data_IF_741639618114
#
_entry.id   IF_741639618114
#
_cell.length_a   1.000
_cell.length_b   1.000
_cell.length_c   1.000
_cell.angle_alpha   90.00
_cell.angle_beta   90.00
_cell.angle_gamma   90.00
#
_symmetry.space_group_name_H-M   'P 1'
#
loop_
_entity.id
_entity.type
_entity.pdbx_description
1 polymer ?
#
# COMPACT_ATOMS: atom_id res chain seq x y z
N UNK A 1 27.69 -22.14 -12.73
CA UNK A 1 26.41 -23.30 -11.75
C UNK A 1 25.95 -22.57 -10.46
N UNK A 2 25.33 -21.89 -10.15
CA UNK A 2 24.49 -21.42 -8.70
C UNK A 2 23.43 -22.21 -8.69
N UNK A 3 23.60 -22.64 -7.48
CA UNK A 3 22.32 -23.33 -6.89
C UNK A 3 20.80 -22.77 -6.35
N UNK A 4 19.91 -23.46 -6.30
CA UNK A 4 18.99 -22.43 -6.36
C UNK A 4 18.95 -22.44 -4.54
N UNK A 5 18.18 -21.06 -4.23
CA UNK A 5 18.12 -20.83 -2.29
C UNK A 5 16.95 -21.30 -1.90
N UNK A 6 17.33 -21.05 -0.46
CA UNK A 6 16.83 -22.23 0.36
C UNK A 6 15.23 -22.63 0.57
N UNK A 7 14.35 -21.46 0.16
CA UNK A 7 13.04 -21.70 0.80
C UNK A 7 12.08 -21.66 -0.62
N UNK A 8 12.36 -22.00 -1.46
CA UNK A 8 11.52 -22.39 -2.78
C UNK A 8 11.17 -23.51 -3.08
N UNK A 9 11.78 -24.74 -2.08
CA UNK A 9 11.20 -25.87 -1.98
C UNK A 9 10.26 -26.59 -0.50
N UNK A 10 9.13 -26.96 -0.45
CA UNK A 10 8.08 -27.57 0.20
C UNK A 10 6.88 -27.34 -0.25
N UNK A 11 6.33 -28.90 -0.37
CA UNK A 11 4.76 -29.09 -0.47
C UNK A 11 3.67 -28.59 -1.76
N UNK A 12 3.17 -29.24 -2.79
CA UNK A 12 2.66 -30.37 -2.59
C UNK A 12 1.66 -30.78 -2.63
N UNK A 13 0.73 -30.60 -4.25
CA UNK A 13 -0.38 -29.98 -4.71
C UNK A 13 -0.84 -31.20 -4.44
N UNK A 14 -2.33 -31.40 -4.04
CA UNK A 14 -3.66 -32.45 -4.67
C UNK A 14 -4.70 -31.67 -5.29
N UNK A 15 -6.16 -31.94 -6.10
CA UNK A 15 -6.27 -31.61 -7.56
C UNK A 15 -7.86 -31.28 -7.32
N UNK A 16 -8.41 -30.37 -8.21
CA UNK A 16 -9.10 -29.59 -8.33
C UNK A 16 -10.28 -30.14 -8.63
N UNK A 17 -11.58 -28.93 -8.18
CA UNK A 17 -12.98 -29.29 -9.15
C UNK A 17 -13.86 -28.02 -9.43
N UNK A 18 -13.56 -27.97 -10.75
CA UNK A 18 -15.19 -27.53 -11.44
C UNK A 18 -15.48 -26.44 -11.34
N UNK A 19 -15.74 -25.26 -12.45
CA UNK A 19 -16.56 -24.18 -12.69
C UNK A 19 -18.29 -24.19 -12.49
N UNK A 20 -18.83 -22.98 -12.56
CA UNK A 20 -19.85 -22.96 -13.54
C UNK A 20 -20.13 -21.18 -13.47
N UNK A 21 -20.50 -20.85 -14.57
CA UNK A 21 -20.97 -19.27 -14.91
C UNK A 21 -22.26 -19.33 -15.79
N UNK A 22 -22.52 -17.79 -15.34
CA UNK A 22 -24.10 -17.68 -15.31
C UNK A 22 -24.38 -16.46 -15.48
N UNK A 23 -24.55 -15.86 -16.74
CA UNK A 23 -25.20 -14.08 -17.26
C UNK A 23 -26.05 -13.65 -16.54
N UNK A 24 -26.63 -12.53 -16.35
CA UNK A 24 -27.00 -11.40 -17.12
C UNK A 24 -27.02 -9.98 -16.51
N UNK A 25 -26.91 -9.00 -17.50
CA UNK A 25 -27.17 -7.23 -17.47
C UNK A 25 -28.86 -7.31 -17.89
N UNK A 26 -28.80 -5.82 -17.65
CA UNK A 26 -29.86 -5.31 -17.85
C UNK A 26 -29.84 -3.63 -18.24
N UNK A 27 -30.58 -2.95 -19.09
CA UNK A 27 -30.65 -1.86 -19.93
C UNK A 27 -31.04 -0.70 -19.17
N UNK A 28 -30.67 0.52 -19.46
CA UNK A 28 -30.81 2.14 -19.80
C UNK A 28 -32.42 2.70 -18.70
N UNK A 29 -32.13 3.72 -18.83
CA UNK A 29 -33.54 4.28 -18.48
C UNK A 29 -33.44 5.73 -17.65
N UNK A 30 -33.49 6.43 -18.75
CA UNK A 30 -34.56 7.94 -18.96
C UNK A 30 -33.37 9.14 -18.02
N UNK A 31 -33.30 10.24 -18.54
CA UNK A 31 -32.60 11.58 -18.44
C UNK A 31 -33.81 12.54 -18.17
N UNK A 32 -33.87 13.38 -16.47
CA UNK A 32 -34.64 14.33 -16.46
C UNK A 32 -33.65 15.49 -16.33
N UNK A 33 -34.29 16.67 -16.95
CA UNK A 33 -33.28 17.87 -17.06
C UNK A 33 -33.29 18.92 -15.52
N UNK A 34 -32.39 19.07 -15.15
CA UNK A 34 -32.18 20.17 -14.13
C UNK A 34 -32.11 21.94 -15.32
N UNK A 35 -33.11 23.01 -15.06
CA UNK A 35 -32.77 23.95 -15.57
C UNK A 35 -32.30 24.82 -14.39
N UNK A 36 -31.46 25.49 -15.53
CA UNK A 36 -30.24 26.36 -15.16
C UNK A 36 -31.09 27.98 -14.83
N UNK A 37 -30.97 28.76 -13.45
CA UNK A 37 -31.06 30.01 -13.26
C UNK A 37 -29.81 30.56 -13.51
N UNK A 38 -29.69 32.43 -14.04
CA UNK A 38 -29.16 33.20 -14.83
C UNK A 38 -28.27 33.80 -12.94
N UNK A 39 -26.88 33.39 -13.75
CA UNK A 39 -25.60 33.96 -12.67
C UNK A 39 -25.67 35.39 -13.51
N UNK A 40 -25.91 36.96 -12.66
CA UNK A 40 -25.37 38.09 -13.62
C UNK A 40 -24.02 38.33 -12.75
N UNK A 41 -23.39 38.42 -13.87
CA UNK A 41 -21.60 38.59 -13.97
C UNK A 41 -21.49 40.39 -13.90
N UNK A 42 -21.00 41.03 -12.79
CA UNK A 42 -20.35 42.31 -12.66
C UNK A 42 -18.91 42.15 -12.96
N UNK A 43 -18.13 42.76 -13.61
CA UNK A 43 -16.74 42.58 -14.06
C UNK A 43 -15.91 43.72 -12.78
N UNK A 44 -15.27 43.01 -11.87
CA UNK A 44 -13.97 43.77 -11.53
C UNK A 44 -12.99 44.04 -11.81
N UNK A 45 -12.48 45.03 -12.03
CA UNK A 45 -11.32 45.58 -12.70
C UNK A 45 -10.12 45.52 -11.82
N UNK A 46 -8.64 44.84 -12.05
CA UNK A 46 -7.53 44.39 -10.89
C UNK A 46 -6.72 45.89 -10.87
N UNK A 47 -6.65 46.29 -9.86
CA UNK A 47 -5.71 47.56 -9.92
C UNK A 47 -3.96 46.96 -10.21
N UNK A 48 -2.68 47.29 -10.59
CA UNK A 48 -1.98 46.55 -10.33
C UNK A 48 -1.26 47.35 -9.85
N UNK A 49 0.30 47.05 -8.81
CA UNK A 49 0.94 47.15 -7.70
C UNK A 49 0.41 46.44 -5.92
N UNK A 50 1.50 45.53 -5.83
CA UNK A 50 1.84 44.50 -4.45
C UNK A 50 2.60 43.58 -4.72
N UNK A 51 3.82 43.87 -5.26
CA UNK A 51 4.98 43.08 -5.82
C UNK A 51 5.43 43.74 -4.35
N UNK A 52 5.77 42.92 -3.34
CA UNK A 52 7.35 43.07 -2.29
C UNK A 52 6.50 42.74 -1.42
N UNK A 53 6.40 41.19 -0.78
CA UNK A 53 6.13 41.24 0.54
C UNK A 53 5.70 39.45 0.87
N UNK A 54 6.78 38.57 -0.41
CA UNK A 54 6.78 36.81 -0.18
C UNK A 54 7.80 36.74 -0.53
N UNK A 55 8.73 37.41 0.47
CA UNK A 55 10.06 36.26 0.00
C UNK A 55 10.47 35.94 2.18
N UNK A 56 10.54 34.18 2.19
CA UNK A 56 10.58 33.06 3.20
C UNK A 56 9.21 32.71 2.97
N UNK A 57 9.05 31.68 2.81
CA UNK A 57 9.16 30.36 2.99
C UNK A 57 9.78 29.55 1.69
N UNK A 58 10.53 29.43 0.96
CA UNK A 58 11.05 28.19 0.09
C UNK A 58 12.47 27.77 0.57
N UNK A 59 12.56 27.36 1.53
CA UNK A 59 13.64 26.20 2.19
C UNK A 59 13.42 25.39 1.36
N UNK A 60 14.02 24.52 0.34
CA UNK A 60 14.09 23.30 0.07
C UNK A 60 14.24 22.41 1.05
N UNK A 61 13.69 21.42 1.46
CA UNK A 61 14.32 20.34 2.77
C UNK A 61 15.71 20.29 2.28
N UNK A 62 16.72 20.17 3.13
CA UNK A 62 18.10 19.56 3.13
C UNK A 62 17.33 17.93 2.80
N UNK A 63 18.55 17.31 2.08
CA UNK A 63 18.74 16.09 1.40
C UNK A 63 18.58 15.06 2.32
N UNK A 64 18.54 15.00 2.89
CA UNK A 64 18.91 13.68 4.50
C UNK A 64 18.17 14.57 5.79
N UNK A 65 16.54 14.65 5.66
CA UNK A 65 15.86 14.61 6.45
C UNK A 65 15.76 13.43 6.91
N UNK A 66 16.12 12.43 7.75
CA UNK A 66 16.29 11.58 8.80
C UNK A 66 14.39 11.25 9.07
N UNK A 67 13.54 10.93 9.16
CA UNK A 67 12.55 10.75 9.42
C UNK A 67 12.33 10.30 11.08
N UNK A 68 11.72 11.73 11.45
CA UNK A 68 11.73 11.97 13.09
C UNK A 68 10.55 11.20 13.44
N UNK A 69 10.28 10.80 14.25
CA UNK A 69 9.23 9.88 15.42
C UNK A 69 9.01 10.32 16.83
N UNK A 70 7.96 10.86 17.20
CA UNK A 70 8.16 11.42 18.07
C UNK A 70 7.32 10.21 19.42
N UNK A 71 7.34 10.57 20.13
CA UNK A 71 7.31 9.39 21.38
C UNK A 71 5.62 8.91 20.90
N UNK A 72 4.82 9.75 21.05
CA UNK A 72 3.36 9.41 20.29
C UNK A 72 2.85 8.75 19.61
N UNK A 73 3.57 9.03 18.49
CA UNK A 73 3.97 8.11 17.22
C UNK A 73 4.34 6.61 17.49
N UNK A 74 5.37 6.88 17.88
CA UNK A 74 5.84 5.47 17.72
C UNK A 74 5.26 4.81 19.24
N UNK A 75 4.65 5.00 19.86
CA UNK A 75 3.98 4.33 20.70
C UNK A 75 2.04 3.91 20.27
N UNK A 76 1.64 4.87 19.23
CA UNK A 76 0.44 4.60 18.45
C UNK A 76 0.56 3.34 17.89
N UNK A 77 1.60 3.48 16.66
CA UNK A 77 2.27 2.21 16.23
C UNK A 77 2.60 1.14 17.31
N UNK A 78 3.18 0.86 17.69
CA UNK A 78 3.88 -0.42 18.46
C UNK A 78 2.47 -0.64 19.39
N UNK A 79 2.07 0.07 19.85
CA UNK A 79 0.79 -0.27 20.42
C UNK A 79 0.13 -1.69 19.77
N UNK A 80 -0.98 -0.55 18.35
CA UNK A 80 -1.47 -1.12 17.31
C UNK A 80 -0.66 -2.19 16.94
N UNK A 81 0.42 -2.03 16.94
CA UNK A 81 1.32 -3.56 16.34
C UNK A 81 0.88 -4.86 17.34
N UNK A 82 1.52 -5.03 18.51
CA UNK A 82 1.01 -5.61 19.81
C UNK A 82 -0.18 -6.61 19.25
N UNK A 83 -1.73 -6.27 18.49
CA UNK A 83 -2.73 -7.03 18.37
C UNK A 83 -2.60 -7.14 17.04
N UNK A 84 -1.79 -6.53 16.47
CA UNK A 84 -2.27 -7.57 14.96
C UNK A 84 -1.68 -8.60 14.92
N UNK A 85 -2.57 -9.52 13.81
CA UNK A 85 -2.36 -10.64 13.78
C UNK A 85 -1.79 -10.97 12.24
N UNK A 86 -0.58 -11.11 12.13
CA UNK A 86 0.11 -10.96 11.02
C UNK A 86 0.20 -11.87 10.37
N UNK A 87 -0.41 -13.11 9.89
CA UNK A 87 -0.95 -14.28 8.93
C UNK A 87 -2.38 -13.18 8.40
N UNK A 88 -3.41 -13.19 8.92
CA UNK A 88 -4.54 -12.91 8.51
C UNK A 88 -4.39 -11.75 8.14
N UNK A 89 -3.87 -10.45 8.83
CA UNK A 89 -4.00 -8.86 8.05
C UNK A 89 -2.87 -9.42 6.90
N UNK A 90 -1.79 -9.91 6.73
CA UNK A 90 -0.36 -10.08 5.35
C UNK A 90 -1.44 -10.44 4.56
N UNK A 91 -2.15 -11.55 4.77
CA UNK A 91 -2.77 -12.38 3.78
C UNK A 91 -3.67 -11.17 3.08
N UNK A 92 -4.42 -10.94 4.04
CA UNK A 92 -5.96 -10.33 3.81
C UNK A 92 -5.27 -9.32 2.46
N UNK A 93 -4.07 -7.99 2.82
CA UNK A 93 -3.79 -6.99 2.51
C UNK A 93 -2.87 -7.62 0.49
N UNK A 94 -2.18 -8.50 0.74
CA UNK A 94 -1.93 -9.03 -0.33
C UNK A 94 -2.79 -9.58 -0.94
N UNK A 95 -3.73 -10.28 -1.01
CA UNK A 95 -5.08 -10.21 -1.65
C UNK A 95 -5.42 -9.25 -2.10
N UNK A 96 -5.85 -8.06 -1.26
CA UNK A 96 -6.43 -7.34 -1.69
C UNK A 96 -5.35 -6.27 -2.74
N UNK A 97 -4.36 -6.09 -2.40
CA UNK A 97 -3.70 -5.73 -3.58
C UNK A 97 -3.94 -6.31 -4.92
N UNK A 98 -3.82 -7.87 -5.01
CA UNK A 98 -3.50 -8.55 -6.45
C UNK A 98 -5.13 -8.27 -6.72
N UNK A 99 -6.26 -8.07 -6.16
CA UNK A 99 -7.69 -8.10 -6.33
C UNK A 99 -7.63 -5.93 -6.94
N UNK A 100 -7.66 -5.74 -6.16
CA UNK A 100 -7.58 -3.77 -6.35
C UNK A 100 -7.09 -3.55 -8.13
N UNK A 101 -5.95 -4.46 -7.38
CA UNK A 101 -4.50 -3.75 -8.70
C UNK A 101 -4.16 -4.75 -9.42
N UNK A 102 -5.12 -5.24 -10.49
CA UNK A 102 -4.80 -6.71 -11.59
C UNK A 102 -3.32 -6.78 -12.00
N UNK A 103 -3.02 -5.58 -12.53
CA UNK A 103 -1.26 -5.67 -12.76
C UNK A 103 -0.25 -6.23 -12.05
N UNK A 104 -0.44 -6.30 -10.94
CA UNK A 104 0.56 -6.67 -9.80
C UNK A 104 0.39 -8.12 -9.80
N UNK A 105 -0.39 -8.90 -10.26
CA UNK A 105 -0.21 -10.19 -10.45
C UNK A 105 0.44 -10.83 -11.33
N UNK A 106 1.02 -10.01 -12.35
CA UNK A 106 2.38 -10.53 -12.96
C UNK A 106 3.26 -10.91 -12.39
N UNK A 107 3.80 -10.28 -11.28
CA UNK A 107 4.82 -10.49 -10.24
C UNK A 107 4.45 -12.10 -9.93
N UNK A 108 3.63 -12.51 -9.37
CA UNK A 108 3.20 -13.59 -8.53
C UNK A 108 2.77 -15.31 -9.85
N UNK A 109 2.97 -15.17 -10.95
CA UNK A 109 2.40 -16.05 -12.02
C UNK A 109 2.95 -17.57 -11.15
N UNK A 110 3.86 -17.88 -10.39
CA UNK A 110 4.35 -18.97 -9.92
C UNK A 110 3.34 -19.25 -8.49
N UNK A 111 2.16 -18.30 -8.76
CA UNK A 111 1.28 -18.42 -7.29
C UNK A 111 0.32 -19.31 -7.61
N UNK A 112 -0.05 -20.13 -9.09
CA UNK A 112 -1.18 -20.88 -10.06
C UNK A 112 -1.92 -19.75 -9.89
N UNK A 113 -3.73 -20.44 -9.39
CA UNK A 113 -5.01 -19.52 -9.61
C UNK A 113 -4.55 -18.18 -8.96
N UNK A 114 -5.36 -17.00 -9.47
CA UNK A 114 -5.41 -15.66 -9.20
C UNK A 114 -6.16 -14.97 -10.45
N UNK A 115 -7.02 -15.82 -11.19
CA UNK A 115 -8.19 -15.49 -11.82
C UNK A 115 -9.37 -15.00 -11.41
N UNK A 116 -9.56 -14.84 -10.45
CA UNK A 116 -10.70 -14.17 -9.61
C UNK A 116 -10.77 -14.41 -7.97
N UNK A 117 -11.42 -12.84 -7.79
CA UNK A 117 -11.61 -12.95 -5.89
C UNK A 117 -11.08 -14.12 -5.24
N UNK A 118 -12.30 -14.82 -5.01
CA UNK A 118 -12.60 -15.63 -4.58
C UNK A 118 -10.89 -16.55 -4.27
N UNK A 119 -10.55 -17.08 -6.00
CA UNK A 119 -9.27 -18.21 -5.95
C UNK A 119 -8.18 -17.03 -5.65
N UNK A 120 -7.69 -15.81 -5.20
CA UNK A 120 -6.81 -14.88 -4.76
C UNK A 120 -7.02 -15.30 -3.03
N UNK A 121 -8.07 -14.91 -2.73
CA UNK A 121 -8.25 -14.97 -1.23
C UNK A 121 -8.39 -16.09 -0.29
N UNK A 122 -8.61 -17.54 -1.47
CA UNK A 122 -8.12 -19.03 -0.86
C UNK A 122 -6.92 -19.66 -1.45
N UNK A 123 -5.88 -18.52 -1.79
CA UNK A 123 -4.51 -19.10 -2.39
C UNK A 123 -4.08 -19.41 -1.17
N UNK A 124 -3.24 -20.41 -1.18
CA UNK A 124 -1.84 -20.94 0.12
C UNK A 124 -1.01 -19.87 0.05
N UNK A 125 -0.32 -19.92 -1.00
CA UNK A 125 0.89 -18.59 -1.47
C UNK A 125 0.81 -17.87 -1.24
N UNK A 126 -0.36 -16.89 -1.40
CA UNK A 126 -0.55 -15.31 -1.24
C UNK A 126 -0.89 -15.48 0.14
N UNK A 127 -1.68 -16.26 0.90
CA UNK A 127 -1.64 -16.13 2.34
C UNK A 127 -0.03 -16.14 2.78
N UNK A 128 0.85 -16.97 2.66
CA UNK A 128 1.99 -17.51 3.46
C UNK A 128 3.24 -16.38 3.32
N UNK A 129 2.67 -15.59 1.40
CA UNK A 129 3.43 -14.31 1.00
C UNK A 129 3.18 -13.38 2.06
N UNK A 130 1.74 -13.23 2.12
CA UNK A 130 1.11 -11.51 2.77
C UNK A 130 1.90 -11.81 4.50
N UNK A 131 1.96 -13.14 4.93
CA UNK A 131 2.54 -13.50 6.00
C UNK A 131 3.85 -12.54 6.00
N UNK A 132 4.92 -13.38 5.07
CA UNK A 132 6.09 -13.11 5.13
C UNK A 132 6.31 -11.21 5.04
N UNK A 133 5.68 -10.66 3.94
CA UNK A 133 5.65 -9.20 3.92
C UNK A 133 5.47 -8.82 5.23
N UNK A 134 4.22 -8.95 5.85
CA UNK A 134 3.50 -8.75 6.91
C UNK A 134 4.61 -8.08 8.10
N UNK A 135 5.53 -9.51 8.02
CA UNK A 135 6.50 -9.92 9.42
C UNK A 135 7.43 -8.64 8.97
N UNK A 136 7.78 -8.39 7.32
CA UNK A 136 8.59 -7.28 7.39
C UNK A 136 8.55 -6.16 7.95
N UNK A 137 7.27 -5.87 7.73
CA UNK A 137 6.77 -4.64 8.58
C UNK A 137 6.86 -4.75 10.15
N UNK A 138 7.12 -6.02 10.43
CA UNK A 138 6.85 -6.24 12.35
C UNK A 138 8.81 -5.65 12.22
N UNK A 139 9.62 -5.97 11.60
CA UNK A 139 11.00 -5.72 11.35
C UNK A 139 10.84 -4.04 11.14
N UNK A 140 10.28 -3.24 10.82
CA UNK A 140 10.14 -1.64 10.74
C UNK A 140 9.69 -1.62 12.22
N UNK A 141 8.56 -1.99 12.36
CA UNK A 141 7.90 -1.43 13.86
C UNK A 141 9.36 -1.43 14.90
N UNK A 142 9.92 -2.88 14.68
CA UNK A 142 11.12 -2.92 15.99
C UNK A 142 12.18 -1.57 15.16
N UNK A 143 12.39 -1.19 14.69
CA UNK A 143 13.31 -0.64 14.00
C UNK A 143 12.62 0.96 13.62
N UNK A 144 12.43 2.26 14.00
CA UNK A 144 11.38 2.60 13.75
C UNK A 144 12.39 4.01 13.04
N UNK A 145 13.62 4.17 13.57
CA UNK A 145 14.17 4.95 13.01
C UNK A 145 15.64 4.53 12.20
N UNK A 146 15.58 3.20 12.23
CA UNK A 146 16.53 2.13 11.40
C UNK A 146 16.16 1.89 9.96
N UNK A 147 14.59 2.06 9.63
CA UNK A 147 14.18 1.49 8.32
C UNK A 147 15.14 1.26 7.40
N UNK A 148 15.84 2.75 6.69
CA UNK A 148 16.23 2.42 5.31
C UNK A 148 17.34 1.24 5.68
N UNK A 149 18.10 0.89 6.65
CA UNK A 149 19.02 -0.15 6.84
C UNK A 149 18.31 -1.05 7.08
N UNK A 150 17.40 -1.51 7.10
CA UNK A 150 16.52 -2.75 7.60
C UNK A 150 15.95 -3.17 6.35
N UNK A 151 15.61 -2.23 5.31
CA UNK A 151 15.09 -2.79 4.09
C UNK A 151 16.04 -2.97 2.79
N UNK A 152 17.39 -3.18 3.33
CA UNK A 152 18.49 -2.49 2.23
C UNK A 152 18.23 -3.54 0.92
N UNK A 153 18.42 -4.75 1.73
CA UNK A 153 18.69 -6.23 0.88
C UNK A 153 17.57 -6.38 0.13
N UNK A 154 16.03 -5.73 1.02
CA UNK A 154 14.85 -6.40 0.40
C UNK A 154 14.23 -4.72 -1.09
N UNK A 155 14.77 -3.76 -0.46
CA UNK A 155 15.17 -2.82 -1.78
C UNK A 155 15.80 -3.55 -3.02
N UNK A 156 17.00 -3.88 -2.38
CA UNK A 156 17.87 -4.95 -4.01
C UNK A 156 17.42 -5.60 -4.81
N UNK A 157 16.44 -6.86 -4.06
CA UNK A 157 15.73 -7.63 -4.15
C UNK A 157 14.46 -7.15 -5.32
N UNK A 158 13.87 -6.18 -4.60
CA UNK A 158 12.86 -5.84 -5.51
C UNK A 158 13.42 -4.73 -6.45
N UNK A 159 14.45 -4.07 -6.89
CA UNK A 159 14.98 -3.10 -7.55
C UNK A 159 15.64 -4.27 -9.09
N UNK A 160 16.75 -5.23 -8.66
CA UNK A 160 17.52 -5.64 -9.39
C UNK A 160 17.45 -7.07 -9.64
N UNK A 161 16.09 -7.37 -8.79
CA UNK A 161 15.65 -8.87 -9.60
C UNK A 161 14.19 -8.40 -9.81
N UNK A 162 13.07 -8.32 -9.28
CA UNK A 162 11.89 -8.23 -9.60
C UNK A 162 11.59 -6.98 -10.25
N UNK A 163 12.16 -5.70 -10.46
CA UNK A 163 11.61 -5.00 -11.28
C UNK A 163 10.46 -4.38 -11.23
N UNK A 164 10.02 -4.11 -9.85
CA UNK A 164 8.71 -3.80 -9.33
C UNK A 164 8.81 -2.48 -9.36
N UNK A 165 7.88 -1.74 -10.01
CA UNK A 165 7.43 -0.35 -9.97
C UNK A 165 7.76 0.10 -8.24
N UNK A 166 7.99 1.15 -7.87
CA UNK A 166 8.11 1.91 -6.59
C UNK A 166 6.86 2.34 -6.07
N UNK A 167 5.91 2.81 -7.48
CA UNK A 167 4.67 3.41 -6.81
C UNK A 167 3.58 1.62 -6.04
N UNK A 168 3.91 0.67 -6.77
CA UNK A 168 3.52 -0.35 -6.15
C UNK A 168 3.84 -0.63 -4.61
N UNK A 169 4.70 -0.44 -4.20
CA UNK A 169 4.83 0.19 -2.27
C UNK A 169 4.23 0.93 -1.99
N UNK A 170 3.79 1.93 -2.51
CA UNK A 170 2.35 2.77 -1.60
C UNK A 170 1.23 2.47 -1.85
N UNK A 171 0.84 1.67 -3.18
CA UNK A 171 -0.03 1.02 -2.84
C UNK A 171 -0.25 0.15 -1.95
N UNK A 172 0.28 -0.84 -1.97
CA UNK A 172 0.27 -1.95 -1.06
C UNK A 172 0.39 -1.35 0.53
N UNK A 173 1.57 -0.07 0.90
CA UNK A 173 0.92 0.74 2.05
C UNK A 173 -0.37 1.44 2.47
N UNK A 174 -1.05 1.49 1.43
CA UNK A 174 -2.52 1.96 1.42
C UNK A 174 -3.41 1.20 1.66
N UNK A 175 -3.31 -0.20 1.06
CA UNK A 175 -4.41 -0.92 0.94
C UNK A 175 -3.94 -1.85 2.61
N UNK A 176 -2.48 -2.05 3.35
CA UNK A 176 -1.93 -1.95 4.80
C UNK A 176 -2.83 -1.41 5.34
N UNK A 177 -3.26 -0.13 5.42
CA UNK A 177 -3.86 0.78 6.35
C UNK A 177 -5.16 0.70 6.66
N UNK A 178 -5.95 0.22 5.42
CA UNK A 178 -7.45 0.36 4.90
C UNK A 178 -7.79 -1.34 5.34
N UNK A 179 -7.11 -2.30 5.46
CA UNK A 179 -7.10 -3.49 6.08
C UNK A 179 -6.65 -3.57 7.87
N UNK A 180 -5.97 -2.64 8.36
CA UNK A 180 -6.07 -2.36 9.73
C UNK A 180 -7.30 -1.60 10.06
N UNK A 181 -7.45 -0.34 9.28
CA UNK A 181 -9.04 0.01 9.59
C UNK A 181 -9.86 -0.58 9.62
N UNK A 182 -9.72 -1.65 8.93
CA UNK A 182 -11.47 -2.81 8.99
C UNK A 182 -11.08 -3.84 10.09
N UNK A 183 -9.84 -4.05 10.04
CA UNK A 183 -9.54 -4.96 11.65
C UNK A 183 -10.17 -4.54 13.16
N UNK A 184 -9.70 -3.69 13.31
CA UNK A 184 -9.60 -2.71 14.38
C UNK A 184 -10.80 -1.37 14.28
N UNK A 185 -11.42 -1.31 13.78
CA UNK A 185 -12.65 -0.10 13.60
C UNK A 185 -12.27 0.93 14.54
N UNK A 186 -13.00 1.18 15.77
CA UNK A 186 -12.63 2.44 16.44
C UNK A 186 -11.65 2.79 17.02
N UNK A 187 -10.98 1.30 17.32
CA UNK A 187 -9.24 1.68 17.94
C UNK A 187 -8.52 2.24 16.89
N UNK A 188 -8.85 2.01 15.40
CA UNK A 188 -7.94 2.89 14.78
C UNK A 188 -7.96 4.41 14.33
N UNK A 189 -8.00 5.21 15.38
CA UNK A 189 -8.09 6.47 15.75
C UNK A 189 -7.41 7.04 14.48
N UNK A 190 -7.96 8.52 14.02
CA UNK A 190 -7.72 9.74 13.03
C UNK A 190 -5.68 9.59 13.35
N UNK A 191 -5.40 10.03 14.89
CA UNK A 191 -3.82 9.71 15.22
C UNK A 191 -3.32 8.51 14.93
N UNK A 192 -3.93 7.24 14.98
CA UNK A 192 -2.90 6.08 14.58
C UNK A 192 -3.03 5.87 13.36
N UNK A 193 -4.03 6.10 12.55
CA UNK A 193 -3.99 6.45 10.83
C UNK A 193 -3.07 7.47 10.59
N UNK A 194 -2.79 8.21 10.89
CA UNK A 194 -1.28 9.34 10.24
C UNK A 194 -0.26 8.82 10.62
N UNK A 195 -0.06 7.99 11.95
CA UNK A 195 1.46 7.65 12.24
C UNK A 195 1.47 6.05 11.30
N UNK A 196 0.53 5.24 10.96
CA UNK A 196 0.86 3.97 10.19
C UNK A 196 0.84 4.96 8.74
N UNK A 197 -0.01 5.47 8.20
CA UNK A 197 0.43 6.44 6.84
C UNK A 197 2.09 6.84 6.57
N UNK A 198 2.57 7.30 7.84
CA UNK A 198 3.93 7.79 7.85
C UNK A 198 4.81 6.39 7.65
N UNK A 199 4.28 5.27 8.54
CA UNK A 199 5.35 4.26 8.82
C UNK A 199 5.11 3.50 7.32
N UNK A 200 3.95 3.69 6.70
CA UNK A 200 3.74 2.95 5.41
C UNK A 200 5.03 3.78 4.03
N UNK A 201 4.63 4.83 4.07
CA UNK A 201 5.18 5.94 3.34
C UNK A 201 6.64 5.68 3.91
N UNK A 202 7.54 5.37 4.86
CA UNK A 202 8.68 5.99 5.49
C UNK A 202 9.54 4.37 5.05
N UNK A 203 8.52 3.16 4.70
CA UNK A 203 8.75 1.55 4.53
C UNK A 203 8.89 1.97 2.91
N UNK A 204 7.95 1.93 1.99
CA UNK A 204 7.93 2.50 0.95
C UNK A 204 9.23 3.41 0.34
N UNK A 205 9.48 4.25 0.83
CA UNK A 205 10.59 4.94 0.19
C UNK A 205 11.92 4.41 0.53
N UNK A 206 12.08 3.36 1.76
CA UNK A 206 13.10 2.46 2.39
C UNK A 206 13.32 1.67 0.74
N UNK A 207 12.68 0.91 0.56
CA UNK A 207 12.74 -0.11 -0.79
C UNK A 207 12.74 0.67 -1.79
N UNK A 208 12.21 1.87 -2.25
CA UNK A 208 12.67 2.07 -3.27
C UNK A 208 14.10 3.04 -3.63
N UNK A 209 14.89 2.79 -2.40
CA UNK A 209 15.99 3.58 -2.27
C UNK A 209 17.08 3.55 -3.46
N UNK A 210 17.21 2.10 -4.09
CA UNK A 210 17.56 1.35 -4.89
C UNK A 210 17.29 2.15 -6.48
N UNK A 211 16.34 3.00 -7.14
CA UNK A 211 16.08 3.14 -8.53
C UNK A 211 16.19 4.30 -7.96
N UNK A 212 17.32 5.25 -7.30
CA UNK A 212 17.43 6.77 -7.29
C UNK A 212 18.87 6.53 -6.49
#
# INVERSE_FOLDING_TARGET
>A
MLGPLPWCQGLGDPPGSAANDGVQRPEEGRRAGIKAGPYSGSPVCDPPGARAEFLRVTRSPPANTMVQWTAEEKQLITGLWGKVNVAECGGEALARLLIVYPWTQRFFASFGNLSGATAIIGNPKVQAHGKKVLTSFGEAVKNLDGIKNTFSQLSELHCDKLHVDPENFRLLGDILVVVLAGHFGKDFTPECQAAWQKLVRVVAHALARKYH
#
